data_IF_496304020933
#
_entry.id   IF_496304020933
#
_cell.length_a   1.000
_cell.length_b   1.000
_cell.length_c   1.000
_cell.angle_alpha   90.00
_cell.angle_beta   90.00
_cell.angle_gamma   90.00
#
_symmetry.space_group_name_H-M   'P 1'
#
loop_
_entity.id
_entity.type
_entity.pdbx_description
1 polymer ?
#
# COMPACT_ATOMS: atom_id res chain seq x y z
N UNK A 1 -13.71 14.08 -1.30
CA UNK A 1 -14.31 14.61 -2.48
C UNK A 1 -13.57 15.80 -2.98
N UNK A 2 -12.97 16.69 -2.09
CA UNK A 2 -12.25 17.96 -2.76
C UNK A 2 -11.14 17.48 -3.88
N UNK A 3 -10.57 16.18 -3.66
CA UNK A 3 -9.42 15.72 -4.76
C UNK A 3 -9.93 15.48 -6.00
N UNK A 4 -11.39 15.44 -5.86
CA UNK A 4 -12.10 14.75 -7.16
C UNK A 4 -11.78 16.00 -8.04
N UNK A 5 -12.66 16.93 -7.74
CA UNK A 5 -13.17 18.25 -8.05
C UNK A 5 -12.02 18.89 -9.12
N UNK A 6 -10.39 18.74 -8.35
CA UNK A 6 -9.59 19.08 -9.31
C UNK A 6 -8.97 18.54 -10.77
N UNK A 7 -9.86 16.80 -10.55
CA UNK A 7 -10.00 16.37 -12.06
C UNK A 7 -11.07 16.52 -12.27
N UNK A 8 -12.64 17.23 -12.41
CA UNK A 8 -13.18 17.72 -13.42
C UNK A 8 -12.98 17.72 -14.50
N UNK A 9 -13.69 17.06 -15.58
CA UNK A 9 -13.77 17.32 -17.31
C UNK A 9 -14.53 18.46 -17.48
N UNK A 10 -14.49 19.22 -18.31
CA UNK A 10 -15.33 20.43 -19.00
C UNK A 10 -15.14 20.44 -19.95
N UNK A 11 -16.29 21.11 -20.52
CA UNK A 11 -16.69 21.11 -21.91
C UNK A 11 -15.49 21.74 -22.97
N UNK A 12 -15.29 22.83 -22.63
CA UNK A 12 -13.78 23.45 -23.31
C UNK A 12 -12.57 23.56 -22.88
N UNK A 13 -12.30 22.48 -21.87
CA UNK A 13 -10.59 21.73 -21.77
C UNK A 13 -10.22 21.55 -23.58
N UNK A 14 -8.88 21.73 -23.39
CA UNK A 14 -7.81 21.21 -24.45
C UNK A 14 -8.21 19.75 -24.08
N UNK A 15 -7.55 18.91 -25.59
CA UNK A 15 -7.27 17.77 -25.00
C UNK A 15 -6.23 17.40 -24.15
N UNK A 16 -4.93 18.38 -23.99
CA UNK A 16 -4.08 17.98 -22.74
C UNK A 16 -4.47 18.39 -21.49
N UNK A 17 -5.49 19.08 -21.21
CA UNK A 17 -6.34 19.32 -19.59
C UNK A 17 -7.27 18.19 -19.59
N UNK A 18 -7.43 17.57 -20.53
CA UNK A 18 -8.84 16.48 -20.98
C UNK A 18 -8.38 15.36 -20.41
N UNK A 19 -6.87 14.92 -21.18
CA UNK A 19 -5.86 13.79 -20.87
C UNK A 19 -5.51 13.81 -19.08
N UNK A 20 -4.79 15.33 -18.54
CA UNK A 20 -4.61 15.91 -17.69
C UNK A 20 -5.51 14.83 -16.31
N UNK A 21 -6.53 15.36 -16.76
CA UNK A 21 -7.67 15.18 -15.64
C UNK A 21 -7.96 14.04 -15.62
N UNK A 22 -8.29 13.07 -17.01
CA UNK A 22 -8.71 11.51 -16.64
C UNK A 22 -7.58 10.63 -16.41
N UNK A 23 -6.46 10.67 -16.71
CA UNK A 23 -5.14 9.95 -15.95
C UNK A 23 -4.96 10.65 -14.17
N UNK A 24 -5.40 11.69 -14.14
CA UNK A 24 -5.75 12.49 -12.69
C UNK A 24 -6.54 11.55 -12.20
N UNK A 25 -7.73 10.98 -12.16
CA UNK A 25 -8.96 10.46 -11.99
C UNK A 25 -8.61 9.01 -12.13
N UNK A 26 -8.34 8.48 -13.13
CA UNK A 26 -7.45 7.34 -13.15
C UNK A 26 -6.48 6.70 -11.67
N UNK A 27 -5.49 7.63 -11.45
CA UNK A 27 -4.42 7.43 -10.11
C UNK A 27 -5.28 7.19 -9.04
N UNK A 28 -6.20 8.18 -8.89
CA UNK A 28 -7.77 8.00 -7.71
C UNK A 28 -8.10 6.90 -7.74
N UNK A 29 -8.70 6.64 -8.48
CA UNK A 29 -9.13 5.14 -8.48
C UNK A 29 -8.46 3.95 -8.45
N UNK A 30 -7.04 3.95 -8.51
CA UNK A 30 -5.73 2.50 -8.63
C UNK A 30 -6.03 3.14 -7.60
N UNK A 31 -5.83 4.28 -6.86
CA UNK A 31 -5.25 4.48 -5.66
C UNK A 31 -6.78 3.62 -4.45
N UNK A 32 -7.61 3.98 -4.82
CA UNK A 32 -8.73 3.26 -4.38
C UNK A 32 -9.16 1.52 -4.25
N UNK A 33 -8.68 1.19 -5.23
CA UNK A 33 -8.42 -0.12 -5.62
C UNK A 33 -7.58 -0.94 -4.98
N UNK A 34 -6.35 -0.42 -4.95
CA UNK A 34 -5.37 -0.85 -3.89
C UNK A 34 -5.93 -0.94 -2.29
N UNK A 35 -6.45 0.10 -2.14
CA UNK A 35 -6.81 0.57 -0.69
C UNK A 35 -7.73 -0.37 -0.25
N UNK A 36 -8.73 -1.15 -1.16
CA UNK A 36 -9.83 -1.89 -0.80
C UNK A 36 -9.39 -3.77 -0.87
N UNK A 37 -8.35 -3.68 -1.55
CA UNK A 37 -7.08 -4.91 -2.05
C UNK A 37 -6.76 -5.38 -0.43
N UNK A 38 -6.35 -3.97 0.48
CA UNK A 38 -5.33 -4.44 1.63
C UNK A 38 -6.52 -4.68 2.93
N UNK A 39 -6.37 -6.21 3.58
CA UNK A 39 -7.10 -6.31 4.85
C UNK A 39 -7.22 -4.63 6.00
N UNK A 40 -6.45 -4.54 6.02
CA UNK A 40 -6.32 -3.40 6.93
C UNK A 40 -5.26 -2.25 6.74
N UNK A 41 -5.90 -1.22 5.70
CA UNK A 41 -5.66 0.00 5.43
C UNK A 41 -5.07 0.79 6.04
N UNK A 42 -3.19 1.15 6.39
CA UNK A 42 -3.11 2.14 7.31
C UNK A 42 -3.02 3.34 6.34
N UNK A 43 -2.80 4.66 7.24
CA UNK A 43 -2.65 5.74 6.43
C UNK A 43 -2.12 5.99 5.46
N UNK A 44 -0.18 5.51 5.74
CA UNK A 44 0.79 4.96 4.94
C UNK A 44 -0.03 3.94 3.53
N UNK A 45 -0.40 3.26 3.49
CA UNK A 45 -0.93 2.45 2.30
C UNK A 45 -2.20 3.63 1.14
N UNK A 46 -2.73 4.14 1.85
CA UNK A 46 -4.13 4.90 1.65
C UNK A 46 -3.20 6.14 0.21
N UNK A 47 -2.14 6.51 0.20
CA UNK A 47 -0.92 7.28 -0.68
C UNK A 47 -0.04 6.88 -1.08
N UNK A 48 -0.25 5.53 -1.49
CA UNK A 48 0.31 5.01 -2.27
C UNK A 48 0.77 5.20 -3.84
N UNK A 49 0.16 5.89 -4.52
CA UNK A 49 0.30 6.20 -5.77
C UNK A 49 0.23 7.61 -6.24
N UNK A 50 1.45 7.97 -6.89
CA UNK A 50 1.83 9.23 -6.85
C UNK A 50 1.37 9.49 -8.43
N UNK A 51 1.49 10.36 -8.87
CA UNK A 51 0.56 11.22 -10.77
C UNK A 51 1.52 11.96 -10.41
N UNK A 52 2.43 12.17 -11.79
CA UNK A 52 3.41 13.56 -12.62
C UNK A 52 3.43 13.51 -14.04
N UNK A 53 2.68 14.86 -14.14
CA UNK A 53 3.13 15.08 -15.62
C UNK A 53 4.81 15.44 -15.76
N UNK A 54 5.52 14.98 -17.11
CA UNK A 54 6.69 15.74 -17.13
C UNK A 54 7.15 15.85 -18.62
N UNK A 55 7.55 17.05 -19.05
CA UNK A 55 7.94 17.32 -19.99
C UNK A 55 9.48 16.77 -21.11
N UNK A 56 8.75 16.31 -22.07
CA UNK A 56 9.90 15.50 -23.02
C UNK A 56 10.48 15.73 -24.20
N UNK A 57 9.94 17.80 -24.50
CA UNK A 57 10.25 17.95 -25.62
C UNK A 57 9.43 18.86 -26.15
N UNK A 58 9.46 19.95 -27.03
CA UNK A 58 8.36 21.13 -27.37
C UNK A 58 6.81 20.34 -26.94
N UNK A 59 7.18 19.39 -28.03
CA UNK A 59 5.30 19.19 -28.20
C UNK A 59 4.77 17.91 -27.39
N UNK A 60 5.99 17.09 -26.48
CA UNK A 60 5.56 15.84 -26.08
C UNK A 60 5.42 16.29 -24.45
N UNK A 61 4.59 15.64 -23.95
CA UNK A 61 3.75 15.95 -22.05
C UNK A 61 3.89 14.28 -21.95
N UNK A 62 4.16 13.31 -21.18
CA UNK A 62 3.75 12.26 -20.57
C UNK A 62 2.83 12.50 -19.34
N UNK A 63 2.64 11.90 -18.84
CA UNK A 63 1.71 11.56 -17.92
C UNK A 63 1.75 10.66 -17.27
N UNK A 64 2.58 10.51 -16.17
CA UNK A 64 3.21 9.02 -15.46
C UNK A 64 2.56 8.69 -14.24
N UNK A 65 2.31 7.71 -13.92
CA UNK A 65 1.51 7.15 -12.32
C UNK A 65 1.98 6.07 -11.97
N UNK A 66 2.63 5.60 -11.04
CA UNK A 66 3.02 4.68 -10.41
C UNK A 66 2.66 4.69 -8.54
N UNK A 67 3.25 3.61 -8.00
CA UNK A 67 3.75 3.45 -6.68
C UNK A 67 5.21 4.02 -6.07
N UNK A 68 4.68 4.44 -5.04
CA UNK A 68 5.94 5.07 -4.34
C UNK A 68 7.19 4.10 -3.86
N UNK A 69 8.23 4.22 -4.21
CA UNK A 69 9.36 3.29 -3.65
C UNK A 69 9.27 2.51 -2.09
N UNK A 70 9.09 3.60 -1.82
CA UNK A 70 8.97 3.14 -0.24
C UNK A 70 7.63 1.88 0.22
N UNK A 71 6.66 2.18 -0.46
CA UNK A 71 5.38 0.98 -0.38
C UNK A 71 5.89 0.73 -1.25
N UNK A 72 6.20 0.35 -2.71
CA UNK A 72 6.41 -1.06 -3.63
C UNK A 72 6.55 -2.23 -2.73
N UNK A 73 7.80 -2.33 -1.63
CA UNK A 73 7.94 -3.58 -0.85
C UNK A 73 6.63 -3.60 -0.06
N UNK A 74 5.82 -2.97 0.81
CA UNK A 74 5.23 -3.61 1.22
C UNK A 74 3.84 -3.98 0.63
N UNK A 75 3.63 -3.44 -0.66
CA UNK A 75 2.49 -3.60 -1.96
C UNK A 75 2.81 -4.90 -2.51
N UNK A 76 3.92 -4.86 -2.78
CA UNK A 76 4.61 -6.17 -3.55
C UNK A 76 4.02 -7.21 -3.60
N UNK A 77 3.46 -7.77 -2.04
CA UNK A 77 2.87 -8.99 -1.68
C UNK A 77 1.34 -9.44 -2.18
N UNK A 78 0.83 -7.62 -2.33
CA UNK A 78 -0.97 -7.48 -2.89
C UNK A 78 -1.39 -7.66 -4.10
N UNK A 79 0.30 -6.93 -5.10
CA UNK A 79 0.39 -7.09 -6.15
C UNK A 79 1.09 -8.26 -6.72
N UNK A 80 1.11 -8.79 -7.52
CA UNK A 80 1.99 -9.90 -8.33
C UNK A 80 2.93 -10.07 -8.36
N UNK A 81 3.61 -8.98 -7.38
CA UNK A 81 5.09 -9.16 -7.33
C UNK A 81 6.09 -10.06 -6.56
N UNK A 82 6.08 -10.86 -6.98
CA UNK A 82 6.84 -12.13 -5.80
C UNK A 82 7.74 -11.70 -4.96
N UNK A 83 7.69 -11.03 -3.93
CA UNK A 83 8.40 -10.46 -2.77
C UNK A 83 8.08 -11.35 -1.36
N UNK A 84 8.82 -12.25 -1.20
CA UNK A 84 8.37 -12.77 0.35
C UNK A 84 8.92 -11.88 1.37
N UNK A 85 7.94 -11.60 1.91
CA UNK A 85 8.76 -10.54 3.20
C UNK A 85 8.51 -11.78 4.40
N UNK A 86 9.25 -11.56 5.10
CA UNK A 86 8.97 -12.29 6.62
C UNK A 86 8.65 -11.70 7.73
N UNK A 87 7.04 -11.75 8.04
CA UNK A 87 6.50 -11.00 9.29
C UNK A 87 5.99 -11.51 10.31
N UNK A 88 6.28 -11.17 11.61
CA UNK A 88 5.88 -11.04 12.73
C UNK A 88 4.55 -11.31 12.54
N UNK A 89 3.96 -12.43 12.78
CA UNK A 89 2.32 -12.50 13.03
C UNK A 89 1.89 -12.57 14.82
N UNK A 90 1.21 -11.82 15.77
CA UNK A 90 0.99 -11.76 16.60
C UNK A 90 -0.02 -12.64 16.47
N UNK A 91 0.28 -13.78 17.99
CA UNK A 91 -0.52 -14.82 17.82
C UNK A 91 -1.89 -14.65 19.19
N UNK A 92 -2.43 -12.91 19.23
CA UNK A 92 -3.47 -12.78 19.61
C UNK A 92 -3.55 -11.22 19.43
N UNK A 93 -5.48 -11.00 18.67
CA UNK A 93 -5.69 -9.84 19.01
C UNK A 93 -5.18 -8.49 20.08
N UNK A 94 -5.30 -9.03 20.68
CA UNK A 94 -4.67 -8.00 22.28
C UNK A 94 -3.49 -6.99 21.73
N UNK A 95 -2.31 -7.62 21.39
CA UNK A 95 -0.92 -7.46 21.43
C UNK A 95 -1.43 -6.76 19.79
N UNK A 96 -2.56 -6.25 19.49
CA UNK A 96 -2.36 -5.60 18.05
C UNK A 96 -3.35 -4.24 18.16
N UNK A 97 -2.97 -3.02 17.50
CA UNK A 97 -3.71 -2.09 17.42
C UNK A 97 -4.46 -1.97 16.46
N UNK A 98 -5.49 -1.12 16.09
CA UNK A 98 -6.66 -1.23 15.52
C UNK A 98 -6.94 -1.79 13.97
N UNK A 99 -5.45 -1.59 13.33
CA UNK A 99 -4.99 -1.36 12.64
C UNK A 99 -3.86 -2.89 11.82
N UNK A 100 -3.75 -3.85 13.43
CA UNK A 100 -3.17 -5.35 13.15
C UNK A 100 -1.94 -5.11 13.10
N UNK A 101 -1.37 -3.93 13.90
CA UNK A 101 0.27 -3.42 13.88
C UNK A 101 0.66 -4.19 15.54
N UNK A 102 1.70 -4.60 15.93
CA UNK A 102 1.79 -4.79 17.64
C UNK A 102 2.28 -3.57 18.25
N UNK A 103 1.42 -3.19 19.19
CA UNK A 103 0.99 -2.13 20.23
C UNK A 103 2.84 -1.94 20.26
N UNK A 104 3.17 -0.63 20.33
CA UNK A 104 4.28 -0.22 20.72
C UNK A 104 5.99 -1.21 20.11
N UNK A 105 5.57 -1.35 19.07
CA UNK A 105 6.53 -2.22 18.96
C UNK A 105 8.24 -1.84 18.91
N UNK A 106 8.35 -0.54 17.87
CA UNK A 106 9.20 0.24 17.93
C UNK A 106 9.87 0.69 19.33
N UNK A 107 8.99 1.00 20.07
CA UNK A 107 9.56 1.83 21.40
C UNK A 107 9.84 0.56 22.15
N UNK A 108 8.86 -0.53 22.25
CA UNK A 108 9.17 -1.60 23.20
C UNK A 108 10.60 -2.38 23.04
N UNK A 109 10.83 -2.50 21.48
CA UNK A 109 12.35 -3.22 20.99
C UNK A 109 13.46 -2.12 22.03
N UNK A 110 12.94 -1.24 21.74
CA UNK A 110 13.96 0.39 22.36
C UNK A 110 14.37 -0.13 23.69
N UNK A 111 13.33 0.11 24.53
CA UNK A 111 13.57 0.12 25.90
C UNK A 111 13.81 -1.34 26.88
N UNK A 112 14.17 -2.15 25.57
CA UNK A 112 14.50 -3.50 25.91
C UNK A 112 13.04 -4.78 26.32
N UNK A 113 11.87 -4.15 26.49
CA UNK A 113 10.63 -4.98 26.94
C UNK A 113 10.29 -5.52 26.32
N UNK A 114 10.24 -5.21 24.62
CA UNK A 114 10.35 -6.59 23.97
C UNK A 114 11.83 -7.08 23.57
N UNK A 115 11.36 -8.34 22.90
CA UNK A 115 13.06 -9.19 22.71
C UNK A 115 12.34 -9.80 21.37
N UNK A 116 13.25 -10.39 20.64
CA UNK A 116 13.42 -10.80 19.33
C UNK A 116 14.13 -12.23 20.17
N UNK A 117 13.72 -12.99 20.19
CA UNK A 117 14.46 -14.82 20.41
C UNK A 117 14.53 -15.31 19.18
N UNK A 118 15.56 -15.81 18.74
CA UNK A 118 16.06 -16.56 17.88
C UNK A 118 15.86 -18.38 18.36
N UNK A 119 15.62 -19.22 18.03
CA UNK A 119 15.37 -20.70 18.29
C UNK A 119 15.90 -21.01 16.59
N UNK A 120 16.19 -22.12 16.60
CA UNK A 120 17.17 -23.06 15.77
C UNK A 120 16.49 -22.79 14.42
N UNK A 121 14.92 -22.97 14.36
CA UNK A 121 13.48 -23.03 13.47
C UNK A 121 12.71 -21.68 13.20
N UNK A 122 12.93 -20.47 14.54
CA UNK A 122 11.79 -19.89 14.48
C UNK A 122 12.41 -18.68 15.78
N UNK A 123 12.11 -17.43 15.16
CA UNK A 123 11.73 -16.23 15.78
C UNK A 123 10.74 -15.97 16.06
N UNK A 124 10.60 -15.77 17.36
CA UNK A 124 9.76 -15.12 18.18
C UNK A 124 9.85 -13.91 18.80
N UNK A 125 9.05 -12.86 19.18
CA UNK A 125 8.83 -11.78 20.00
C UNK A 125 8.26 -11.88 21.30
N UNK A 126 8.83 -11.95 22.09
CA UNK A 126 8.20 -11.75 23.50
C UNK A 126 8.51 -10.11 24.36
N UNK A 127 7.82 -10.26 25.13
CA UNK A 127 7.48 -9.21 26.35
C UNK A 127 8.30 -9.92 27.42
N UNK A 128 9.71 -9.52 27.62
CA UNK A 128 10.31 -9.76 28.89
C UNK A 128 9.55 -9.62 30.31
N UNK A 129 9.03 -7.96 30.39
CA UNK A 129 8.82 -7.75 31.65
C UNK A 129 7.20 -8.58 31.85
N UNK A 130 6.67 -9.20 31.14
CA UNK A 130 5.42 -10.00 31.59
C UNK A 130 5.59 -10.74 32.47
N UNK A 131 4.81 -10.64 33.65
CA UNK A 131 4.89 -12.24 34.58
C UNK A 131 4.38 -13.49 34.36
N UNK A 132 2.73 -13.29 33.61
CA UNK A 132 2.49 -14.40 33.07
C UNK A 132 2.59 -15.17 31.57
N UNK A 133 3.48 -16.65 31.21
CA UNK A 133 3.53 -17.17 30.26
C UNK A 133 2.55 -16.53 29.10
N UNK A 134 1.28 -16.28 29.20
CA UNK A 134 0.20 -16.41 28.46
C UNK A 134 0.28 -14.47 27.61
N UNK A 135 1.15 -13.91 28.59
CA UNK A 135 1.33 -12.82 27.99
C UNK A 135 2.82 -12.06 27.51
N UNK A 136 3.49 -13.23 27.52
CA UNK A 136 4.98 -12.73 27.32
C UNK A 136 5.19 -13.59 25.61
N UNK A 137 4.50 -14.58 25.42
CA UNK A 137 4.83 -14.90 23.83
C UNK A 137 3.81 -13.56 22.95
N UNK A 138 4.16 -12.19 22.38
CA UNK A 138 3.81 -11.20 21.40
C UNK A 138 3.55 -11.95 19.99
N UNK A 139 4.58 -12.31 19.19
CA UNK A 139 4.34 -12.90 18.08
C UNK A 139 5.23 -13.85 17.53
N UNK A 140 5.28 -14.59 16.41
CA UNK A 140 6.25 -15.79 15.87
C UNK A 140 6.57 -15.75 14.37
N UNK A 141 7.51 -14.94 14.08
CA UNK A 141 8.07 -14.86 12.75
C UNK A 141 7.36 -16.15 11.92
N UNK A 142 6.69 -15.74 10.81
CA UNK A 142 6.44 -16.98 9.53
C UNK A 142 6.55 -15.87 8.16
N UNK A 143 6.99 -16.69 7.31
CA UNK A 143 6.82 -16.38 6.01
C UNK A 143 5.30 -15.82 5.47
N UNK A 144 5.39 -15.04 5.09
CA UNK A 144 4.12 -14.15 4.55
C UNK A 144 3.26 -15.05 3.44
N UNK A 145 2.23 -15.65 3.63
CA UNK A 145 1.15 -16.02 2.42
C UNK A 145 -0.01 -15.63 2.13
N UNK A 146 0.70 -13.81 1.66
CA UNK A 146 -0.53 -12.83 1.51
C UNK A 146 -1.26 -13.65 -0.14
N UNK A 147 -2.26 -13.69 -0.22
CA UNK A 147 -2.81 -13.81 -1.21
C UNK A 147 -2.60 -12.58 -2.27
N UNK A 148 -1.90 -12.57 -4.15
CA UNK A 148 -2.04 -11.82 -4.70
C UNK A 148 -3.49 -11.16 -4.88
N UNK A 149 -4.21 -10.25 -4.68
CA UNK A 149 -5.13 -9.30 -4.95
C UNK A 149 -5.54 -8.51 -5.92
N UNK A 150 -4.48 -8.16 -6.45
CA UNK A 150 -4.47 -7.43 -7.43
C UNK A 150 -3.32 -7.64 -8.73
N UNK A 151 -4.31 -8.52 -9.46
CA UNK A 151 -3.61 -8.80 -11.30
C UNK A 151 -2.87 -6.82 -11.82
N UNK A 152 -1.77 -7.11 -11.90
CA UNK A 152 -1.42 -5.37 -12.01
C UNK A 152 -1.46 -5.13 -13.96
N UNK A 153 -1.46 -6.18 -14.41
CA UNK A 153 -1.52 -6.33 -16.15
C UNK A 153 -3.02 -5.54 -16.41
N UNK A 154 -4.15 -6.46 -15.40
CA UNK A 154 -5.67 -6.40 -15.55
C UNK A 154 -5.76 -4.96 -15.21
N UNK A 155 -5.00 -4.52 -14.07
CA UNK A 155 -5.44 -3.23 -13.68
C UNK A 155 -4.56 -2.02 -14.30
N UNK A 156 -3.41 -2.14 -15.55
CA UNK A 156 -3.19 -1.66 -16.49
C UNK A 156 -4.31 -1.37 -17.63
N UNK A 157 -4.83 -2.06 -17.64
CA UNK A 157 -6.25 -2.41 -19.12
C UNK A 157 -7.21 -1.56 -18.60
N UNK A 158 -7.39 -1.65 -17.13
CA UNK A 158 -7.99 -1.10 -16.91
C UNK A 158 -8.47 0.27 -16.90
N UNK A 159 -7.34 0.91 -16.15
CA UNK A 159 -7.02 2.05 -16.16
C UNK A 159 -6.77 2.64 -17.97
N UNK A 160 -6.22 2.44 -18.77
CA UNK A 160 -6.08 2.72 -19.50
C UNK A 160 -7.57 2.85 -20.67
N UNK A 161 -8.07 1.97 -20.17
CA UNK A 161 -9.89 1.90 -20.68
C UNK A 161 -10.74 2.93 -20.22
N UNK A 162 -10.54 3.00 -19.04
CA UNK A 162 -10.74 4.42 -17.99
C UNK A 162 -10.47 6.10 -18.67
N UNK A 163 -9.25 5.83 -19.26
CA UNK A 163 -8.72 7.53 -19.70
C UNK A 163 -9.45 7.38 -21.22
N UNK A 164 -9.05 6.98 -22.13
CA UNK A 164 -9.36 6.79 -23.25
C UNK A 164 -11.10 7.03 -23.53
N UNK A 165 -11.95 6.49 -22.31
CA UNK A 165 -12.92 6.73 -22.41
C UNK A 165 -13.72 8.29 -21.93
N UNK A 166 -12.92 8.74 -21.26
CA UNK A 166 -12.80 10.37 -20.80
C UNK A 166 -12.49 11.12 -21.62
N UNK A 167 -11.32 10.72 -22.44
CA UNK A 167 -10.74 11.89 -23.00
C UNK A 167 -11.37 11.50 -24.59
N UNK A 168 -12.52 11.12 -24.95
CA UNK A 168 -13.57 10.66 -26.42
C UNK A 168 -14.69 11.84 -25.67
N UNK A 169 -15.36 11.65 -24.61
CA UNK A 169 -16.87 12.40 -23.96
C UNK A 169 -16.49 14.13 -23.60
#
# INVERSE_FOLDING_TARGET
>A
MERLKRFRIQEGDSFQERMYKAAGLASVHLQKEITRAIDSPVPFSQKSIWYKTQKVGQYKKLYRMGIMDNQDVYLSAIIDRKKPTDKLIPVDKKFTDKYGNIKGLAKNLKNGKYKKVEQTNQTILINTAAKKRNNRMIAIRKVSKRKHKIDWDQMVVNITKMINQRVKT
#
